data_IF_801531914528
#
_entry.id   IF_801531914528
#
_cell.length_a   1.000
_cell.length_b   1.000
_cell.length_c   1.000
_cell.angle_alpha   90.00
_cell.angle_beta   90.00
_cell.angle_gamma   90.00
#
_symmetry.space_group_name_H-M   'P 1'
#
loop_
_entity.id
_entity.type
_entity.pdbx_description
1 polymer ?
#
# COMPACT_ATOMS: atom_id res chain seq x y z
N UNK A 1 -13.12 29.55 29.95
CA UNK A 1 -12.29 28.22 29.41
C UNK A 1 -10.85 28.65 29.73
N UNK A 2 -10.19 28.06 30.24
CA UNK A 2 -8.55 28.71 30.84
C UNK A 2 -7.98 29.45 30.10
N UNK A 3 -7.14 30.05 30.38
CA UNK A 3 -6.22 30.63 29.13
C UNK A 3 -5.01 29.79 28.61
N UNK A 4 -5.19 29.01 29.76
CA UNK A 4 -3.90 27.42 29.24
C UNK A 4 -4.30 26.68 28.40
N UNK A 5 -5.45 26.35 28.36
CA UNK A 5 -6.01 25.53 27.36
C UNK A 5 -5.74 25.72 25.89
N UNK A 6 -6.02 27.11 25.88
CA UNK A 6 -5.70 27.89 24.57
C UNK A 6 -4.23 28.17 23.98
N UNK A 7 -3.02 27.82 24.97
CA UNK A 7 -1.78 28.31 24.55
C UNK A 7 -1.73 26.78 24.08
N UNK A 8 -1.88 25.90 25.15
CA UNK A 8 -2.06 24.39 24.47
C UNK A 8 -2.01 24.16 23.17
N UNK A 9 -3.63 24.33 23.27
CA UNK A 9 -3.84 24.14 21.29
C UNK A 9 -3.12 25.11 20.49
N UNK A 10 -2.34 25.74 20.59
CA UNK A 10 -1.36 26.74 19.82
C UNK A 10 0.36 26.17 19.65
N UNK A 11 0.30 25.30 20.81
CA UNK A 11 1.37 25.32 20.78
C UNK A 11 1.50 23.41 20.20
N UNK A 12 0.24 22.49 20.19
CA UNK A 12 0.23 21.55 19.61
C UNK A 12 -0.57 21.46 18.06
N UNK A 13 -0.84 22.21 17.45
CA UNK A 13 -1.67 22.66 16.09
C UNK A 13 0.09 22.36 15.07
N UNK A 14 1.47 22.90 15.66
CA UNK A 14 2.46 22.78 14.69
C UNK A 14 3.05 21.36 14.81
N UNK A 15 2.79 20.74 16.08
CA UNK A 15 3.36 19.52 16.18
C UNK A 15 2.29 18.51 15.10
N UNK A 16 1.37 18.94 15.38
CA UNK A 16 0.52 17.96 14.77
C UNK A 16 0.44 18.15 13.30
N UNK A 17 0.62 19.13 12.68
CA UNK A 17 0.63 19.59 10.81
C UNK A 17 2.40 18.82 10.34
N UNK A 18 3.51 18.61 11.25
CA UNK A 18 4.52 18.08 11.52
C UNK A 18 4.25 16.43 11.49
N UNK A 19 3.50 16.06 12.26
CA UNK A 19 3.44 14.54 12.26
C UNK A 19 2.73 14.02 10.78
N UNK A 20 1.67 15.14 10.20
CA UNK A 20 1.32 14.79 9.20
C UNK A 20 2.19 14.80 8.13
N UNK A 21 3.22 15.88 8.11
CA UNK A 21 4.19 16.14 6.37
C UNK A 21 4.85 14.49 7.02
N UNK A 22 5.60 14.32 8.35
CA UNK A 22 6.25 13.07 8.40
C UNK A 22 5.47 11.72 8.41
N UNK A 23 3.83 11.24 8.18
CA UNK A 23 3.70 10.14 7.93
C UNK A 23 3.25 9.70 6.48
N UNK A 24 4.71 8.67 6.67
CA UNK A 24 5.12 8.37 5.10
C UNK A 24 3.83 8.27 4.08
N UNK A 25 4.72 8.33 3.01
CA UNK A 25 3.85 7.88 1.55
C UNK A 25 3.61 6.74 1.87
N UNK A 26 3.29 5.55 2.70
CA UNK A 26 2.93 4.07 2.95
C UNK A 26 1.58 4.31 2.27
N UNK A 27 0.70 5.24 2.96
CA UNK A 27 -0.66 4.74 2.72
C UNK A 27 -0.97 5.42 0.94
N UNK A 28 -0.24 6.57 0.45
CA UNK A 28 -0.36 6.49 -0.85
C UNK A 28 -0.29 5.60 -1.86
N UNK A 29 0.69 4.94 -1.76
CA UNK A 29 1.27 3.65 -2.63
C UNK A 29 0.65 2.53 -2.37
N UNK A 30 0.25 2.35 -1.24
CA UNK A 30 -0.97 1.16 -0.77
C UNK A 30 -2.47 1.45 -1.54
N UNK A 31 -2.95 3.33 -1.59
CA UNK A 31 -4.13 3.45 -2.06
C UNK A 31 -4.13 3.09 -3.21
N UNK A 32 -3.03 3.54 -3.71
CA UNK A 32 -2.54 3.54 -5.81
C UNK A 32 -2.83 2.38 -6.39
N UNK A 33 -2.15 1.16 -5.51
CA UNK A 33 -2.44 -0.56 -5.64
C UNK A 33 -4.15 -0.52 -5.61
N UNK A 34 -4.59 -0.87 -4.38
CA UNK A 34 -5.72 -0.74 -4.34
C UNK A 34 -7.17 0.19 -5.36
N UNK A 35 -6.63 1.23 -6.11
CA UNK A 35 -7.29 2.03 -7.23
C UNK A 35 -7.30 1.73 -8.37
N UNK A 36 -6.11 0.89 -8.33
CA UNK A 36 -5.55 0.36 -9.45
C UNK A 36 -6.32 -0.89 -10.23
N UNK A 37 -6.58 -1.44 -9.02
CA UNK A 37 -7.36 -3.31 -8.59
C UNK A 37 -8.73 -2.81 -8.89
N UNK A 38 -8.95 -1.98 -7.92
CA UNK A 38 -10.53 -1.33 -7.97
C UNK A 38 -11.15 -0.82 -9.72
N UNK A 39 -10.32 -0.32 -10.30
CA UNK A 39 -10.92 0.27 -11.88
C UNK A 39 -10.36 -0.92 -12.43
N UNK A 40 -10.26 -1.94 -12.81
CA UNK A 40 -10.03 -3.05 -13.52
C UNK A 40 -11.20 -4.17 -12.74
N UNK A 41 -11.38 -3.68 -11.69
CA UNK A 41 -12.04 -5.21 -10.81
C UNK A 41 -13.22 -4.23 -9.85
N UNK A 42 -14.08 -3.73 -10.50
CA UNK A 42 -15.22 -2.72 -10.08
C UNK A 42 -15.47 -3.90 -8.83
N UNK A 43 -15.84 -3.34 -7.10
CA UNK A 43 -16.51 -4.57 -6.36
C UNK A 43 -15.53 -5.99 -5.86
N UNK A 44 -14.89 -6.25 -6.65
CA UNK A 44 -13.70 -7.16 -6.33
C UNK A 44 -13.65 -6.60 -4.32
N UNK A 45 -13.43 -8.43 -3.99
CA UNK A 45 -12.88 -8.36 -2.64
C UNK A 45 -11.32 -8.63 -2.65
N UNK A 46 -10.48 -7.76 -1.79
CA UNK A 46 -8.94 -7.96 -1.96
C UNK A 46 -9.00 -9.11 -0.90
N UNK A 47 -8.36 -10.29 -1.25
CA UNK A 47 -8.25 -11.31 0.11
C UNK A 47 -6.72 -11.62 0.82
N UNK A 48 -5.40 -11.01 -0.23
CA UNK A 48 -4.68 -10.67 0.35
C UNK A 48 -3.54 -10.03 -0.42
N UNK A 49 -2.27 -9.55 0.11
CA UNK A 49 -1.63 -8.42 -0.66
C UNK A 49 -0.23 -8.68 -0.01
N UNK A 50 0.67 -9.32 -1.23
CA UNK A 50 2.14 -9.82 -0.83
C UNK A 50 2.77 -8.58 -1.24
N UNK A 51 3.54 -7.99 -0.89
CA UNK A 51 4.64 -6.85 -1.81
C UNK A 51 5.65 -8.02 -1.42
N UNK A 52 5.97 -7.06 -3.24
CA UNK A 52 7.92 -7.98 -3.69
C UNK A 52 8.62 -6.79 -3.20
N UNK A 53 9.50 -6.93 -2.39
CA UNK A 53 11.10 -6.00 -2.17
C UNK A 53 12.14 -6.57 -3.15
N UNK A 54 13.05 -5.19 -3.39
CA UNK A 54 14.16 -5.61 -4.11
C UNK A 54 15.25 -6.51 -2.87
N UNK A 55 16.01 -7.40 -3.23
CA UNK A 55 16.79 -8.38 -2.57
C UNK A 55 18.27 -7.33 -2.30
N UNK A 56 18.07 -6.49 -3.09
CA UNK A 56 19.71 -5.60 -3.58
C UNK A 56 20.02 -4.78 -2.33
N UNK A 57 19.52 -4.66 -1.04
CA UNK A 57 19.81 -3.47 -0.24
C UNK A 57 19.97 -4.65 1.13
N UNK A 58 21.49 -4.97 0.98
CA UNK A 58 22.40 -5.11 2.38
C UNK A 58 22.11 -4.49 3.69
N UNK A 59 21.18 -4.85 4.43
CA UNK A 59 21.33 -4.19 6.29
C UNK A 59 20.75 -3.24 6.57
N UNK A 60 20.12 -2.40 5.08
CA UNK A 60 19.67 -1.20 5.85
C UNK A 60 17.62 -1.31 6.15
N UNK A 61 17.95 -0.64 7.32
CA UNK A 61 16.71 -0.36 8.59
C UNK A 61 15.19 -0.77 7.69
N UNK A 62 14.48 -1.24 8.68
CA UNK A 62 12.96 -1.38 8.33
C UNK A 62 12.14 -0.35 7.50
N UNK A 63 12.54 0.81 7.89
CA UNK A 63 12.22 2.08 7.01
C UNK A 63 12.67 2.40 5.93
N UNK A 64 13.82 1.91 5.33
CA UNK A 64 14.23 1.92 3.92
C UNK A 64 13.90 0.46 2.91
N UNK A 65 13.32 -0.75 3.26
CA UNK A 65 12.69 -1.64 2.95
C UNK A 65 11.50 -1.12 2.34
N UNK A 66 10.42 -0.25 3.00
CA UNK A 66 9.23 0.45 2.17
C UNK A 66 9.74 1.25 1.16
N UNK A 67 10.67 1.55 0.73
CA UNK A 67 10.96 2.57 -0.37
C UNK A 67 11.47 1.74 -1.88
N UNK A 68 11.96 0.44 -1.46
CA UNK A 68 12.47 -0.43 -2.74
C UNK A 68 11.25 -1.64 -2.80
N UNK A 69 9.94 -1.38 -2.93
CA UNK A 69 8.89 -2.23 -3.89
C UNK A 69 9.28 -2.10 -5.21
N UNK A 70 9.15 -3.38 -5.14
CA UNK A 70 9.35 -3.62 -6.80
C UNK A 70 8.00 -3.88 -7.73
N UNK A 71 7.25 -4.99 -6.80
CA UNK A 71 6.07 -5.15 -7.15
C UNK A 71 5.12 -6.23 -6.09
N UNK A 72 4.17 -6.58 -6.67
CA UNK A 72 3.08 -6.79 -5.19
C UNK A 72 2.39 -8.00 -6.32
N UNK A 73 1.62 -9.59 -5.46
CA UNK A 73 1.41 -10.07 -5.45
C UNK A 73 -0.31 -9.82 -4.98
N UNK A 74 -1.41 -9.50 -5.78
CA UNK A 74 -2.42 -9.51 -4.87
C UNK A 74 -3.68 -10.38 -5.52
N UNK A 75 -4.51 -11.29 -4.50
CA UNK A 75 -5.11 -11.76 -4.95
C UNK A 75 -6.60 -11.44 -4.16
N UNK A 76 -7.62 -11.58 -5.36
CA UNK A 76 -8.73 -10.95 -5.48
C UNK A 76 -9.59 -12.36 -5.38
N UNK A 77 -10.64 -11.83 -5.09
CA UNK A 77 -11.96 -12.30 -5.51
C UNK A 77 -13.03 -11.41 -6.26
N UNK A 78 -13.62 -11.66 -7.29
CA UNK A 78 -14.67 -11.05 -8.10
C UNK A 78 -15.55 -11.80 -8.74
N UNK A 79 -16.66 -11.85 -8.10
CA UNK A 79 -17.76 -12.36 -8.66
C UNK A 79 -17.84 -13.45 -8.58
N UNK A 80 -17.88 -14.33 -7.17
CA UNK A 80 -17.19 -15.81 -6.98
C UNK A 80 -15.78 -16.44 -7.43
N UNK A 81 -15.40 -15.86 -8.35
CA UNK A 81 -13.70 -16.14 -9.42
C UNK A 81 -12.48 -15.76 -8.79
N UNK A 82 -11.83 -16.37 -7.62
CA UNK A 82 -10.70 -15.78 -6.94
C UNK A 82 -9.47 -15.65 -8.05
N UNK A 83 -8.75 -14.51 -8.43
CA UNK A 83 -7.65 -14.26 -9.34
C UNK A 83 -6.11 -13.71 -8.74
N UNK A 84 -5.95 -14.43 -8.89
CA UNK A 84 -4.15 -13.93 -9.02
C UNK A 84 -3.32 -13.05 -9.70
N UNK A 85 -3.60 -11.55 -8.90
CA UNK A 85 -2.73 -10.20 -9.97
C UNK A 85 -1.04 -10.40 -9.33
N UNK A 86 -0.32 -10.64 -10.73
CA UNK A 86 1.35 -9.93 -10.59
C UNK A 86 1.00 -8.66 -10.59
N UNK A 87 1.47 -7.43 -10.14
CA UNK A 87 1.74 -6.30 -10.10
C UNK A 87 2.95 -5.31 -10.11
N UNK A 88 3.67 -4.88 -10.87
CA UNK A 88 5.04 -3.66 -10.93
C UNK A 88 4.71 -2.69 -10.33
N UNK A 89 5.77 -2.05 -9.91
CA UNK A 89 6.08 -0.39 -9.45
C UNK A 89 6.80 -0.03 -10.33
N UNK A 90 6.50 0.54 -11.48
CA UNK A 90 7.56 1.24 -11.95
C UNK A 90 7.06 2.84 -12.28
N UNK A 91 7.89 3.62 -12.75
CA UNK A 91 7.94 5.34 -12.70
C UNK A 91 6.11 5.88 -11.64
N UNK A 92 6.84 5.11 -10.57
CA UNK A 92 5.66 5.83 -9.76
C UNK A 92 4.36 5.42 -9.70
N UNK A 93 4.22 4.20 -10.87
CA UNK A 93 3.08 3.73 -10.42
C UNK A 93 2.52 2.06 -11.09
N UNK A 94 1.66 1.68 -10.58
CA UNK A 94 1.25 0.34 -10.25
C UNK A 94 0.64 -0.52 -11.51
N UNK A 95 1.47 -1.48 -12.27
CA UNK A 95 1.44 -1.98 -13.64
C UNK A 95 0.25 -3.39 -13.45
N UNK A 96 -0.48 -3.69 -13.61
CA UNK A 96 -0.70 -4.98 -13.80
C UNK A 96 -0.10 -5.73 -14.95
N UNK A 97 0.75 -6.22 -14.84
CA UNK A 97 1.62 -7.39 -15.62
C UNK A 97 0.47 -8.87 -15.99
N UNK A 98 0.35 -9.34 -15.10
CA UNK A 98 -0.31 -10.69 -15.07
C UNK A 98 -1.52 -10.87 -14.28
N UNK A 99 -2.35 -11.37 -14.87
CA UNK A 99 -3.81 -11.73 -14.24
C UNK A 99 -4.56 -12.91 -14.67
N UNK A 100 -4.10 -13.75 -13.45
CA UNK A 100 -4.51 -15.30 -14.06
C UNK A 100 -5.61 -15.63 -12.87
N UNK A 101 -6.53 -16.92 -13.17
CA UNK A 101 -7.62 -17.55 -12.40
C UNK A 101 -6.80 -17.61 -11.25
N UNK A 102 -7.25 -18.00 -10.16
CA UNK A 102 -6.65 -18.98 -9.21
C UNK A 102 -7.38 -20.29 -8.88
N UNK A 103 -6.85 -21.40 -9.55
CA UNK A 103 -7.67 -22.74 -9.84
C UNK A 103 -7.30 -22.86 -8.56
N UNK A 104 -7.02 -22.70 -7.44
CA UNK A 104 -6.96 -23.31 -5.74
C UNK A 104 -6.13 -24.42 -5.67
N UNK A 105 -5.05 -24.30 -7.00
CA UNK A 105 -4.08 -25.10 -6.32
C UNK A 105 -2.80 -24.27 -5.38
N UNK A 106 -2.68 -24.72 -4.45
CA UNK A 106 -2.32 -24.89 -3.11
C UNK A 106 -0.76 -23.96 -3.28
N UNK A 107 -0.71 -23.13 -3.55
CA UNK A 107 1.14 -22.65 -3.03
C UNK A 107 1.43 -22.33 -1.52
N UNK A 108 1.67 -23.94 -1.24
CA UNK A 108 2.15 -23.65 -0.09
C UNK A 108 3.93 -22.96 -0.08
#
# INVERSE_FOLDING_TARGET
MNKLNLLFLILLLPFIIIIRLFTPNKARRGRMLTDIIERKYPKCKIINIDMQYDNGSSAASTADKTKNVKGAVVIIENNGERRILHLLFTDDIWHITQDVPDSGNDIT
#
